data_IF_489533010025
#
_entry.id   IF_489533010025
#
_cell.length_a   1.000
_cell.length_b   1.000
_cell.length_c   1.000
_cell.angle_alpha   90.00
_cell.angle_beta   90.00
_cell.angle_gamma   90.00
#
_symmetry.space_group_name_H-M   'P 1'
#
loop_
_entity.id
_entity.type
_entity.pdbx_description
1 polymer ?
#
# COMPACT_ATOMS: atom_id res chain seq x y z
N UNK A 1 -8.65 -5.02 -15.21
CA UNK A 1 -9.31 -6.46 -15.22
C UNK A 1 -9.89 -6.52 -13.63
N UNK A 2 -11.13 -7.23 -14.11
CA UNK A 2 -11.70 -7.29 -12.78
C UNK A 2 -12.05 -8.83 -11.97
N UNK A 3 -11.86 -9.07 -11.06
CA UNK A 3 -11.68 -10.72 -10.08
C UNK A 3 -12.42 -11.58 -11.21
N UNK A 4 -13.66 -11.59 -11.70
CA UNK A 4 -14.00 -12.41 -12.94
C UNK A 4 -13.55 -12.42 -13.88
N UNK A 5 -12.85 -11.31 -14.62
CA UNK A 5 -12.14 -11.56 -15.74
C UNK A 5 -10.28 -12.40 -15.55
N UNK A 6 -10.30 -12.66 -14.31
CA UNK A 6 -9.31 -13.31 -14.02
C UNK A 6 -9.34 -14.68 -13.37
N UNK A 7 -10.66 -14.75 -12.83
CA UNK A 7 -10.79 -15.96 -13.14
C UNK A 7 -11.52 -17.08 -14.11
N UNK A 8 -11.99 -16.37 -15.24
CA UNK A 8 -12.14 -16.78 -16.62
C UNK A 8 -10.61 -17.13 -17.29
N UNK A 9 -9.71 -16.20 -16.99
CA UNK A 9 -8.45 -16.79 -17.77
C UNK A 9 -7.59 -17.86 -17.12
N UNK A 10 -8.01 -18.01 -15.78
CA UNK A 10 -7.24 -19.54 -15.37
C UNK A 10 -8.27 -20.51 -15.78
N UNK A 11 -9.72 -20.17 -15.71
CA UNK A 11 -10.34 -21.65 -16.13
C UNK A 11 -10.60 -21.68 -17.83
N UNK A 12 -9.92 -20.68 -18.51
CA UNK A 12 -8.99 -20.81 -20.05
C UNK A 12 -8.10 -21.98 -19.87
N UNK A 13 -7.16 -21.50 -19.50
CA UNK A 13 -5.93 -22.34 -19.32
C UNK A 13 -5.84 -23.66 -18.83
N UNK A 14 -7.08 -23.87 -17.65
CA UNK A 14 -6.96 -25.35 -17.15
C UNK A 14 -7.62 -26.07 -18.10
N UNK A 15 -8.65 -25.49 -19.29
CA UNK A 15 -9.14 -26.47 -20.47
C UNK A 15 -7.95 -25.98 -21.77
N UNK A 16 -6.97 -25.48 -21.55
CA UNK A 16 -5.88 -25.31 -22.42
C UNK A 16 -4.66 -26.39 -22.61
N UNK A 17 -4.54 -26.20 -20.75
CA UNK A 17 -3.45 -27.57 -20.13
C UNK A 17 -3.97 -28.72 -20.20
N UNK A 18 -5.12 -29.13 -20.34
CA UNK A 18 -5.46 -30.19 -20.28
C UNK A 18 -5.78 -31.01 -21.70
N UNK A 19 -5.98 -30.07 -22.55
CA UNK A 19 -5.88 -30.46 -23.68
C UNK A 19 -4.84 -31.26 -24.92
N UNK A 20 -4.03 -31.85 -23.58
CA UNK A 20 -2.64 -32.76 -23.86
C UNK A 20 -2.65 -33.75 -25.46
N UNK A 21 -4.12 -34.14 -25.45
CA UNK A 21 -4.16 -35.09 -27.07
C UNK A 21 -5.14 -34.34 -27.82
N UNK A 22 -5.49 -34.75 -29.09
CA UNK A 22 -6.02 -34.13 -30.05
C UNK A 22 -7.67 -35.27 -29.71
N UNK A 23 -7.65 -36.26 -29.32
CA UNK A 23 -8.76 -37.06 -28.72
C UNK A 23 -9.27 -37.03 -26.91
N UNK A 24 -9.11 -36.24 -26.22
CA UNK A 24 -9.07 -35.96 -24.98
C UNK A 24 -9.28 -34.52 -24.38
N UNK A 25 -10.14 -33.85 -25.16
CA UNK A 25 -10.53 -32.41 -24.86
C UNK A 25 -11.20 -32.50 -23.58
N UNK A 26 -10.94 -31.55 -23.03
CA UNK A 26 -11.78 -31.02 -21.42
C UNK A 26 -12.71 -30.39 -22.62
N UNK A 27 -13.59 -30.53 -21.46
CA UNK A 27 -14.78 -29.21 -22.42
C UNK A 27 -14.87 -28.46 -21.78
N UNK A 28 -15.17 -28.17 -20.63
CA UNK A 28 -15.38 -26.98 -19.70
C UNK A 28 -14.69 -27.44 -18.25
N UNK A 29 -14.34 -25.72 -17.90
CA UNK A 29 -14.16 -25.62 -16.58
C UNK A 29 -14.54 -24.30 -15.62
N UNK A 30 -15.43 -24.80 -14.39
CA UNK A 30 -16.38 -24.00 -13.55
C UNK A 30 -15.39 -23.65 -12.48
N UNK A 31 -15.24 -22.57 -11.64
CA UNK A 31 -14.44 -22.15 -10.11
C UNK A 31 -15.87 -21.84 -9.14
N UNK A 32 -15.58 -22.66 -7.98
CA UNK A 32 -16.85 -21.91 -7.12
C UNK A 32 -16.58 -21.69 -6.07
N UNK A 33 -16.84 -20.87 -5.47
CA UNK A 33 -16.11 -20.25 -4.04
C UNK A 33 -17.45 -20.31 -3.08
N UNK A 34 -16.93 -20.26 -1.61
CA UNK A 34 -17.95 -19.97 -0.55
C UNK A 34 -18.11 -18.34 -0.45
N UNK A 35 -19.88 -18.23 -0.24
CA UNK A 35 -20.37 -16.30 -0.57
C UNK A 35 -21.38 -16.90 0.55
N UNK A 36 -20.73 -16.83 1.98
CA UNK A 36 -21.65 -17.27 2.76
C UNK A 36 -22.74 -18.72 2.75
N UNK A 37 -23.83 -18.60 3.06
CA UNK A 37 -24.67 -20.01 2.36
C UNK A 37 -24.31 -20.22 1.23
N UNK A 38 -23.73 -19.60 -0.22
CA UNK A 38 -24.10 -19.48 -1.21
C UNK A 38 -22.96 -19.43 -2.44
N UNK A 39 -22.88 -19.66 -3.59
CA UNK A 39 -21.61 -20.12 -4.33
C UNK A 39 -22.08 -18.90 -5.28
N UNK A 40 -20.45 -18.10 -5.47
CA UNK A 40 -20.17 -17.74 -7.12
C UNK A 40 -19.91 -18.76 -8.35
N UNK A 41 -20.36 -19.24 -9.31
CA UNK A 41 -19.63 -20.11 -9.89
C UNK A 41 -19.09 -18.78 -11.39
N UNK A 42 -17.91 -18.86 -11.56
CA UNK A 42 -17.60 -18.50 -12.69
C UNK A 42 -16.60 -19.16 -13.70
N UNK A 43 -17.09 -19.64 -14.92
CA UNK A 43 -16.74 -20.39 -15.47
C UNK A 43 -15.99 -19.79 -17.14
N UNK A 44 -16.30 -20.86 -18.29
CA UNK A 44 -16.12 -20.07 -19.63
C UNK A 44 -17.56 -19.85 -20.12
N UNK A 45 -17.51 -18.56 -20.91
CA UNK A 45 -18.51 -18.11 -21.57
C UNK A 45 -20.34 -18.35 -21.60
N UNK A 46 -20.49 -19.74 -21.02
CA UNK A 46 -21.65 -20.64 -21.22
C UNK A 46 -22.33 -21.20 -19.84
N UNK A 47 -22.24 -20.49 -18.84
CA UNK A 47 -22.70 -20.65 -17.57
C UNK A 47 -24.08 -20.39 -17.52
N UNK A 48 -25.54 -20.80 -17.80
CA UNK A 48 -26.74 -20.03 -18.06
C UNK A 48 -27.41 -18.82 -16.90
N UNK A 49 -26.26 -19.63 -15.54
CA UNK A 49 -27.03 -19.44 -13.69
C UNK A 49 -25.44 -18.60 -13.77
N UNK A 50 -25.55 -17.07 -13.14
CA UNK A 50 -24.41 -16.32 -12.57
C UNK A 50 -24.97 -16.96 -10.70
N UNK A 51 -25.85 -17.72 -10.92
CA UNK A 51 -26.75 -17.53 -9.60
C UNK A 51 -25.60 -18.42 -7.99
N UNK A 52 -26.07 -17.47 -7.17
CA UNK A 52 -25.82 -18.37 -5.44
C UNK A 52 -26.48 -19.51 -5.42
N UNK A 53 -25.87 -20.64 -5.32
CA UNK A 53 -25.80 -21.92 -5.51
C UNK A 53 -25.27 -22.29 -3.88
N UNK A 54 -26.17 -23.63 -3.21
CA UNK A 54 -25.67 -23.64 -1.84
C UNK A 54 -24.59 -25.00 -1.89
N UNK A 55 -23.54 -24.52 -1.27
CA UNK A 55 -22.55 -25.44 -1.20
C UNK A 55 -22.25 -26.49 0.33
N UNK A 56 -22.75 -27.38 0.14
CA UNK A 56 -22.96 -28.21 1.50
C UNK A 56 -22.59 -29.61 0.92
N UNK A 57 -22.22 -30.16 1.42
CA UNK A 57 -22.15 -31.83 1.37
C UNK A 57 -23.34 -32.90 0.36
N UNK A 58 -24.66 -32.07 -0.30
CA UNK A 58 -25.50 -32.78 -0.84
C UNK A 58 -24.96 -32.33 -2.27
N UNK A 59 -24.17 -31.18 -2.75
CA UNK A 59 -23.44 -30.88 -4.04
C UNK A 59 -22.05 -31.68 -3.83
N UNK A 60 -21.68 -31.67 -5.44
CA UNK A 60 -20.41 -32.53 -5.67
C UNK A 60 -19.60 -31.44 -5.32
N UNK A 61 -19.63 -29.70 -5.45
CA UNK A 61 -18.35 -28.81 -5.08
C UNK A 61 -18.65 -29.19 -3.55
N UNK A 62 -19.53 -28.74 -2.60
CA UNK A 62 -19.76 -28.76 -1.44
C UNK A 62 -18.94 -29.89 -0.97
N UNK A 63 -18.98 -31.46 -1.06
CA UNK A 63 -18.91 -32.34 -0.90
C UNK A 63 -17.00 -32.25 -1.36
N UNK A 64 -16.48 -31.56 -2.12
CA UNK A 64 -15.32 -31.53 -2.35
C UNK A 64 -14.11 -30.64 -1.50
N UNK A 65 -15.40 -29.87 -1.23
CA UNK A 65 -14.43 -28.72 0.45
C UNK A 65 -14.45 -29.62 1.15
N UNK A 66 -14.78 -31.07 1.79
CA UNK A 66 -15.02 -31.83 2.80
C UNK A 66 -13.51 -33.17 2.51
N UNK A 67 -14.33 -33.61 1.25
CA UNK A 67 -13.75 -34.89 1.21
C UNK A 67 -12.38 -34.72 0.49
N UNK A 68 -11.68 -33.92 0.14
CA UNK A 68 -10.69 -33.43 -1.22
C UNK A 68 -11.39 -34.23 -2.64
N UNK A 69 -10.37 -34.54 -3.97
CA UNK A 69 -10.57 -34.46 -4.87
C UNK A 69 -11.79 -35.71 -5.11
N UNK A 70 -12.57 -35.10 -6.29
CA UNK A 70 -13.57 -36.27 -6.14
C UNK A 70 -14.10 -36.43 -7.80
N UNK A 71 -13.53 -37.49 -7.94
CA UNK A 71 -13.85 -37.83 -9.81
C UNK A 71 -15.36 -38.92 -9.46
N UNK A 72 -16.12 -38.06 -10.97
CA UNK A 72 -17.22 -38.52 -11.38
C UNK A 72 -17.40 -39.44 -12.70
N UNK A 73 -17.92 -40.53 -12.78
CA UNK A 73 -17.71 -41.22 -14.32
C UNK A 73 -18.62 -41.09 -15.00
N UNK A 74 -20.24 -41.00 -14.30
CA UNK A 74 -21.31 -40.49 -15.15
C UNK A 74 -22.30 -39.67 -13.93
N UNK A 75 -21.91 -38.10 -14.33
CA UNK A 75 -22.35 -37.12 -14.19
C UNK A 75 -24.02 -37.14 -14.09
N UNK A 76 -24.63 -37.90 -14.83
CA UNK A 76 -26.37 -38.36 -14.90
C UNK A 76 -26.61 -39.16 -13.95
N UNK A 77 -26.12 -39.89 -13.21
CA UNK A 77 -26.50 -40.78 -12.42
C UNK A 77 -25.87 -40.26 -10.94
N UNK A 78 -24.94 -39.09 -10.90
CA UNK A 78 -24.89 -38.84 -9.31
C UNK A 78 -25.53 -37.63 -8.91
N UNK A 79 -26.22 -38.30 -7.85
CA UNK A 79 -27.65 -37.57 -7.13
C UNK A 79 -27.18 -36.40 -6.76
N UNK A 80 -25.71 -35.30 -6.23
CA UNK A 80 -25.44 -34.18 -5.99
C UNK A 80 -25.17 -33.37 -7.36
N UNK A 81 -24.91 -33.91 -8.62
CA UNK A 81 -25.59 -33.01 -9.91
C UNK A 81 -26.55 -32.91 -10.01
N UNK A 82 -26.45 -31.28 -10.28
CA UNK A 82 -27.89 -30.48 -11.02
C UNK A 82 -27.85 -30.19 -12.36
N UNK A 83 -28.48 -31.11 -13.07
CA UNK A 83 -28.49 -30.74 -14.68
C UNK A 83 -28.80 -29.03 -15.17
N UNK A 84 -29.48 -28.71 -14.17
CA UNK A 84 -29.56 -27.17 -14.52
C UNK A 84 -28.52 -26.39 -14.90
N UNK A 85 -27.42 -26.32 -14.01
CA UNK A 85 -25.93 -25.77 -14.40
C UNK A 85 -25.51 -25.36 -15.87
N UNK A 86 -25.82 -26.63 -16.35
CA UNK A 86 -25.08 -27.18 -17.59
C UNK A 86 -26.41 -27.26 -18.55
N UNK A 87 -26.14 -25.97 -19.69
CA UNK A 87 -27.39 -26.39 -20.57
C UNK A 87 -26.23 -27.27 -21.96
N UNK A 88 -26.99 -28.18 -22.38
CA UNK A 88 -26.57 -29.17 -23.41
C UNK A 88 -24.86 -29.18 -23.92
N UNK A 89 -24.72 -29.94 -22.97
CA UNK A 89 -22.88 -30.48 -23.71
C UNK A 89 -23.58 -32.15 -23.12
N UNK A 90 -22.66 -33.03 -24.04
CA UNK A 90 -22.49 -34.26 -23.60
C UNK A 90 -21.75 -34.67 -22.72
N UNK A 91 -21.59 -34.11 -21.56
CA UNK A 91 -20.36 -33.95 -20.83
C UNK A 91 -21.31 -35.51 -19.77
N UNK A 92 -20.33 -36.20 -19.37
CA UNK A 92 -20.24 -37.24 -18.47
C UNK A 92 -19.45 -37.75 -17.30
N UNK A 93 -18.41 -36.61 -17.59
CA UNK A 93 -17.14 -36.89 -16.24
C UNK A 93 -17.44 -35.70 -15.98
N UNK A 94 -17.02 -35.36 -14.72
CA UNK A 94 -16.71 -34.46 -13.85
C UNK A 94 -15.81 -34.85 -12.83
N UNK A 95 -14.35 -34.06 -12.59
CA UNK A 95 -13.61 -33.81 -12.24
C UNK A 95 -13.87 -32.39 -10.94
N UNK A 96 -14.03 -32.67 -9.73
CA UNK A 96 -13.68 -31.52 -8.63
C UNK A 96 -12.67 -31.81 -7.42
N UNK A 97 -11.97 -30.39 -7.71
CA UNK A 97 -10.38 -30.23 -7.09
C UNK A 97 -10.69 -28.99 -6.24
N UNK A 98 -10.31 -29.33 -5.04
CA UNK A 98 -10.43 -28.18 -3.71
C UNK A 98 -9.07 -26.77 -3.85
N UNK A 99 -9.31 -26.13 -3.55
CA UNK A 99 -8.41 -24.75 -4.17
C UNK A 99 -7.85 -24.68 -2.52
N UNK A 100 -6.73 -25.54 -2.63
CA UNK A 100 -6.07 -25.15 -1.16
C UNK A 100 -5.22 -23.93 -1.16
N UNK A 101 -5.16 -23.49 0.35
CA UNK A 101 -4.38 -22.69 0.31
C UNK A 101 -3.54 -22.98 2.28
N UNK A 102 -2.36 -22.41 2.40
CA UNK A 102 -1.35 -22.60 3.90
C UNK A 102 -1.77 -21.22 4.16
N UNK A 103 -2.47 -21.35 5.40
CA UNK A 103 -2.86 -20.75 6.28
C UNK A 103 -1.52 -19.98 7.13
N UNK A 104 -1.08 -18.73 7.80
CA UNK A 104 -0.23 -18.61 8.52
C UNK A 104 0.06 -19.13 9.82
N UNK A 105 -0.81 -20.13 10.57
CA UNK A 105 -0.57 -21.44 11.02
C UNK A 105 -0.08 -22.53 10.31
N UNK A 106 0.31 -22.69 8.81
CA UNK A 106 0.74 -23.80 8.08
C UNK A 106 -0.22 -25.22 7.61
N UNK A 107 -1.52 -24.78 8.14
CA UNK A 107 -2.88 -25.28 7.91
C UNK A 107 -3.25 -25.25 6.76
N UNK A 108 -3.75 -26.34 6.11
CA UNK A 108 -4.64 -26.17 4.62
C UNK A 108 -5.73 -25.61 4.63
N UNK A 109 -6.04 -24.96 4.30
CA UNK A 109 -7.36 -23.97 4.08
C UNK A 109 -8.45 -24.35 2.98
N UNK A 110 -9.53 -24.67 2.28
CA UNK A 110 -9.77 -24.66 1.33
C UNK A 110 -11.15 -23.62 1.06
N UNK A 111 -10.65 -23.04 0.29
CA UNK A 111 -11.17 -21.53 -0.06
C UNK A 111 -12.10 -21.64 -1.55
N UNK A 112 -12.36 -22.67 -2.05
CA UNK A 112 -13.19 -22.95 -3.04
C UNK A 112 -12.71 -24.51 -4.25
N UNK A 113 -13.73 -24.81 -5.24
CA UNK A 113 -13.21 -25.62 -5.99
C UNK A 113 -12.92 -24.92 -7.00
N UNK A 114 -12.12 -26.02 -8.16
CA UNK A 114 -12.15 -26.38 -9.10
C UNK A 114 -13.28 -27.19 -9.96
N UNK A 115 -13.79 -27.09 -10.96
CA UNK A 115 -14.96 -28.44 -11.68
C UNK A 115 -14.42 -28.27 -12.85
N UNK A 116 -13.90 -29.51 -12.99
CA UNK A 116 -13.37 -29.88 -14.94
C UNK A 116 -14.52 -31.04 -15.25
N UNK A 117 -15.38 -30.44 -16.63
CA UNK A 117 -15.92 -31.14 -17.26
C UNK A 117 -15.83 -31.64 -18.50
N UNK A 118 -15.77 -33.34 -18.80
CA UNK A 118 -15.72 -33.87 -20.18
C UNK A 118 -16.40 -34.94 -20.70
N UNK A 119 -16.32 -34.87 -22.26
CA UNK A 119 -16.98 -35.47 -22.63
C UNK A 119 -16.35 -37.33 -22.23
N UNK A 120 -15.24 -37.33 -22.64
CA UNK A 120 -14.28 -38.70 -21.97
C UNK A 120 -14.14 -38.51 -20.61
N UNK A 121 -13.37 -39.92 -20.35
CA UNK A 121 -13.43 -40.43 -18.93
C UNK A 121 -11.88 -39.35 -19.01
N UNK A 122 -11.19 -39.10 -17.84
CA UNK A 122 -10.14 -38.45 -17.55
C UNK A 122 -8.99 -39.38 -17.16
N UNK A 123 -8.06 -39.57 -17.74
CA UNK A 123 -6.98 -40.27 -17.44
C UNK A 123 -6.26 -39.58 -16.27
N UNK A 124 -5.01 -40.63 -15.66
CA UNK A 124 -4.52 -40.12 -14.78
C UNK A 124 -3.50 -39.26 -14.30
N UNK A 125 -2.27 -39.01 -15.87
CA UNK A 125 -2.45 -37.58 -16.25
C UNK A 125 -3.29 -36.46 -16.51
N UNK A 126 -4.22 -36.72 -16.89
CA UNK A 126 -4.96 -35.22 -16.55
C UNK A 126 -5.90 -34.78 -15.23
N UNK A 127 -5.50 -36.00 -14.30
CA UNK A 127 -6.11 -35.55 -13.03
C UNK A 127 -4.96 -34.87 -12.08
N UNK A 128 -3.74 -35.68 -12.60
CA UNK A 128 -2.73 -35.18 -12.09
C UNK A 128 -2.41 -33.68 -12.51
N UNK A 129 -2.27 -33.38 -13.88
CA UNK A 129 -1.98 -32.02 -14.10
C UNK A 129 -3.01 -31.37 -13.43
N UNK A 130 -4.31 -31.40 -13.90
CA UNK A 130 -5.66 -30.39 -12.77
C UNK A 130 -4.80 -30.27 -11.21
N UNK A 131 -4.87 -31.54 -10.76
CA UNK A 131 -4.24 -31.30 -9.60
C UNK A 131 -3.46 -30.30 -9.04
N UNK A 132 -2.08 -30.33 -10.67
CA UNK A 132 -0.99 -29.50 -9.96
C UNK A 132 -1.31 -27.55 -10.49
N UNK A 133 -2.46 -27.79 -11.40
CA UNK A 133 -2.70 -26.31 -11.87
C UNK A 133 -3.29 -25.90 -10.68
N UNK A 134 -4.51 -26.51 -9.78
CA UNK A 134 -5.38 -26.03 -8.72
C UNK A 134 -4.38 -25.27 -7.73
N UNK A 135 -3.14 -25.91 -7.29
CA UNK A 135 -2.20 -25.89 -5.88
C UNK A 135 -2.13 -24.67 -6.78
N UNK A 136 -1.55 -24.04 -7.86
CA UNK A 136 -0.86 -23.23 -8.57
C UNK A 136 -1.85 -22.28 -8.97
N UNK A 137 -2.88 -22.67 -8.71
CA UNK A 137 -4.08 -21.15 -9.21
C UNK A 137 -4.17 -20.91 -7.67
N UNK A 138 -4.44 -21.85 -6.99
CA UNK A 138 -5.06 -21.25 -5.25
C UNK A 138 -4.46 -19.96 -4.81
N UNK A 139 -3.21 -19.89 -5.02
CA UNK A 139 -2.72 -18.73 -3.83
C UNK A 139 -3.28 -17.29 -4.77
N UNK A 140 -3.35 -17.26 -5.61
CA UNK A 140 -3.63 -16.03 -6.63
C UNK A 140 -5.05 -15.71 -6.75
N UNK A 141 -5.65 -16.88 -6.45
CA UNK A 141 -7.24 -16.34 -6.69
C UNK A 141 -7.65 -15.95 -4.94
N UNK A 142 -7.17 -17.03 -4.14
CA UNK A 142 -7.14 -16.59 -2.87
C UNK A 142 -6.88 -14.72 -2.54
N UNK A 143 -6.07 -14.58 -3.27
CA UNK A 143 -5.58 -12.99 -2.86
C UNK A 143 -6.42 -12.04 -3.58
N UNK A 144 -6.65 -12.39 -4.76
CA UNK A 144 -7.85 -11.44 -5.31
C UNK A 144 -9.02 -11.60 -5.42
N UNK A 145 -9.94 -12.80 -4.47
CA UNK A 145 -11.00 -12.67 -3.55
C UNK A 145 -10.85 -11.76 -1.99
N UNK A 146 -9.80 -11.94 -1.15
CA UNK A 146 -9.86 -11.08 -0.29
C UNK A 146 -9.68 -9.84 -0.82
N UNK A 147 -9.10 -9.43 -1.69
CA UNK A 147 -8.72 -7.97 -2.42
C UNK A 147 -10.30 -7.60 -2.74
N UNK A 148 -11.43 -8.31 -2.89
CA UNK A 148 -12.22 -7.59 -3.18
C UNK A 148 -13.35 -6.90 -1.93
N UNK A 149 -13.03 -7.18 -0.69
CA UNK A 149 -14.03 -6.42 0.60
C UNK A 149 -12.90 -5.44 0.59
N UNK A 150 -11.62 -5.27 0.23
CA UNK A 150 -10.67 -4.55 0.50
C UNK A 150 -11.03 -3.09 -0.79
N UNK A 151 -11.06 -3.85 -1.95
CA UNK A 151 -11.73 -2.63 -3.32
C UNK A 151 -13.15 -2.00 -2.72
N UNK A 152 -13.96 -2.65 -2.65
CA UNK A 152 -15.01 -2.45 -1.78
C UNK A 152 -14.72 -1.03 -0.68
N UNK A 153 -14.29 -1.38 0.27
CA UNK A 153 -13.45 -0.10 1.07
C UNK A 153 -12.90 0.72 0.64
N UNK A 154 -11.68 0.26 -0.50
CA UNK A 154 -10.89 1.59 -0.88
C UNK A 154 -12.40 3.37 -1.71
N UNK A 155 -13.01 2.27 -1.92
CA UNK A 155 -13.79 3.09 -2.53
C UNK A 155 -14.18 4.63 -1.57
N UNK A 156 -14.43 4.09 -0.51
CA UNK A 156 -14.65 5.07 0.42
C UNK A 156 -13.60 6.24 0.52
N UNK A 157 -12.12 6.28 0.65
CA UNK A 157 -11.29 6.71 0.48
C UNK A 157 -11.26 8.01 -0.39
N UNK A 158 -11.87 8.33 -1.65
CA UNK A 158 -11.64 9.10 -2.44
C UNK A 158 -12.91 10.29 -1.44
N UNK A 159 -14.07 9.75 -0.88
CA UNK A 159 -14.55 10.52 -0.60
C UNK A 159 -14.50 10.91 1.14
N UNK A 160 -13.37 10.54 2.01
CA UNK A 160 -12.87 10.95 2.66
C UNK A 160 -11.87 12.16 2.64
N UNK A 161 -10.79 11.92 1.29
CA UNK A 161 -9.70 13.07 0.99
C UNK A 161 -10.67 14.33 0.58
N UNK A 162 -12.04 14.01 -0.07
CA UNK A 162 -12.69 15.52 -0.94
C UNK A 162 -13.41 16.36 0.09
N UNK A 163 -13.16 15.85 1.49
CA UNK A 163 -14.00 16.45 2.32
C UNK A 163 -12.48 17.07 3.69
N UNK A 164 -11.86 16.92 3.16
CA UNK A 164 -10.44 16.73 4.11
C UNK A 164 -9.54 18.06 3.79
N UNK A 165 -9.45 19.23 4.69
CA UNK A 165 -8.58 20.45 4.26
C UNK A 165 -7.01 20.56 4.04
N UNK A 166 -6.64 19.67 4.54
CA UNK A 166 -4.98 19.13 5.15
C UNK A 166 -4.70 17.31 4.90
N UNK A 167 -3.44 17.09 4.69
CA UNK A 167 -3.10 15.58 4.53
C UNK A 167 -3.28 15.21 5.74
N UNK A 168 -3.09 15.95 6.72
CA UNK A 168 -3.19 15.51 8.13
C UNK A 168 -4.37 15.11 8.50
N UNK A 169 -5.34 15.93 7.90
CA UNK A 169 -6.95 15.41 8.38
C UNK A 169 -7.20 13.90 7.55
N UNK A 170 -6.76 13.67 6.32
CA UNK A 170 -6.69 12.78 5.46
C UNK A 170 -6.44 11.47 6.14
N UNK A 171 -5.12 11.75 6.26
CA UNK A 171 -4.65 10.39 7.25
C UNK A 171 -5.14 10.12 8.92
N UNK A 172 -4.98 11.79 9.38
CA UNK A 172 -5.98 10.72 10.81
C UNK A 172 -7.61 10.44 10.34
N UNK A 173 -8.30 10.94 9.38
CA UNK A 173 -9.44 9.76 8.98
C UNK A 173 -9.47 8.37 8.39
N UNK A 174 -8.22 8.47 7.79
CA UNK A 174 -7.47 7.15 7.30
C UNK A 174 -7.18 5.92 8.39
N UNK A 175 -6.25 6.20 9.65
CA UNK A 175 -6.58 5.63 10.18
C UNK A 175 -7.61 5.06 11.03
N UNK A 176 -8.33 6.27 11.31
CA UNK A 176 -9.71 5.88 12.18
C UNK A 176 -10.55 4.94 11.36
N UNK A 177 -10.52 5.29 9.86
CA UNK A 177 -11.91 4.01 8.90
C UNK A 177 -11.02 2.52 9.24
N UNK A 178 -9.60 2.46 8.62
CA UNK A 178 -8.83 1.45 9.15
C UNK A 178 -9.25 0.71 10.52
N UNK A 179 -8.80 1.44 11.43
CA UNK A 179 -8.59 0.89 12.79
C UNK A 179 -10.51 0.20 12.88
N UNK A 180 -11.59 1.24 12.51
CA UNK A 180 -12.85 0.67 12.85
C UNK A 180 -13.40 -0.62 11.50
N UNK A 181 -12.57 -0.62 10.70
CA UNK A 181 -12.96 -1.65 9.71
C UNK A 181 -12.43 -2.87 10.47
N UNK A 182 -10.84 -2.65 11.14
CA UNK A 182 -10.12 -3.73 11.52
C UNK A 182 -10.63 -4.39 12.69
N UNK A 183 -11.86 -3.53 13.31
CA UNK A 183 -12.03 -3.94 15.27
C UNK A 183 -11.05 -3.67 15.83
N UNK A 184 -10.17 -2.61 15.65
CA UNK A 184 -9.27 -2.36 16.56
C UNK A 184 -9.31 -0.96 17.16
N UNK A 185 -8.56 -0.79 18.79
CA UNK A 185 -8.53 0.86 18.95
C UNK A 185 -7.70 1.54 18.63
N UNK A 186 -6.00 0.74 17.90
CA UNK A 186 -5.32 1.27 17.68
C UNK A 186 -4.65 1.33 16.43
N UNK A 187 -4.45 2.21 15.71
CA UNK A 187 -3.90 2.74 14.72
C UNK A 187 -2.81 3.88 14.00
N UNK A 188 -1.92 3.52 13.72
CA UNK A 188 -1.01 4.75 13.51
C UNK A 188 -0.38 4.91 12.03
N UNK A 189 0.11 5.83 11.48
CA UNK A 189 1.29 6.15 10.96
C UNK A 189 2.24 6.87 11.17
N UNK A 190 3.65 6.25 11.20
CA UNK A 190 4.69 6.95 10.93
C UNK A 190 5.50 7.23 9.90
N UNK A 191 5.88 8.54 9.59
CA UNK A 191 7.02 9.02 8.39
C UNK A 191 8.18 8.76 9.03
N UNK A 192 8.94 8.01 7.72
CA UNK A 192 10.37 7.55 8.08
C UNK A 192 11.05 8.60 7.37
N UNK A 193 11.84 9.06 7.52
CA UNK A 193 13.39 10.47 6.92
C UNK A 193 14.53 10.40 7.20
N UNK A 194 15.32 10.63 6.07
CA UNK A 194 16.50 11.01 6.78
C UNK A 194 16.85 12.25 7.17
N UNK A 195 17.53 12.43 8.77
CA UNK A 195 17.88 13.56 9.17
C UNK A 195 19.47 13.60 9.79
N UNK A 196 20.24 14.39 9.03
CA UNK A 196 21.40 14.45 10.13
C UNK A 196 22.44 13.12 9.62
N UNK A 197 22.33 12.70 8.96
CA UNK A 197 22.82 11.48 7.93
C UNK A 197 22.29 10.20 8.75
N UNK A 198 21.04 10.20 9.84
CA UNK A 198 20.83 8.86 10.59
C UNK A 198 19.00 8.78 10.45
N UNK A 199 18.43 7.79 10.09
CA UNK A 199 16.85 7.50 10.03
C UNK A 199 16.49 7.82 11.14
N UNK A 200 15.11 8.96 11.12
CA UNK A 200 13.88 9.15 12.01
C UNK A 200 12.98 9.21 11.64
N UNK A 201 11.58 9.18 12.19
CA UNK A 201 10.69 8.74 12.21
C UNK A 201 9.80 9.80 12.80
N UNK A 202 8.54 10.04 12.48
CA UNK A 202 7.55 11.06 12.87
C UNK A 202 6.18 9.99 13.14
N UNK A 203 5.12 10.74 14.27
CA UNK A 203 3.88 9.66 14.39
C UNK A 203 3.55 11.02 13.25
N UNK A 204 2.44 10.59 11.98
CA UNK A 204 1.66 11.74 11.46
C UNK A 204 0.34 11.90 11.55
N UNK A 205 -0.08 10.58 11.91
CA UNK A 205 -1.52 10.28 12.44
C UNK A 205 -1.46 9.02 13.76
N UNK A 206 -2.45 9.16 14.32
CA UNK A 206 -3.02 7.87 15.37
C UNK A 206 -3.74 7.69 15.78
N UNK A 207 -4.97 7.26 15.90
CA UNK A 207 -5.75 6.92 17.22
C UNK A 207 -5.80 6.06 18.05
N UNK A 208 -6.25 5.68 19.16
CA UNK A 208 -7.10 6.39 19.54
C UNK A 208 -6.77 7.81 19.74
N UNK A 209 -7.19 9.49 19.56
CA UNK A 209 -6.76 10.86 19.78
C UNK A 209 -6.40 11.01 21.22
N UNK A 210 -5.67 11.54 21.43
CA UNK A 210 -4.71 12.16 22.56
C UNK A 210 -4.04 11.12 23.39
N UNK A 211 -4.04 9.96 22.84
CA UNK A 211 -3.19 8.73 23.54
C UNK A 211 -1.58 8.57 22.53
N UNK A 212 -2.02 9.08 21.65
CA UNK A 212 -0.03 9.14 20.75
C UNK A 212 -0.24 10.40 20.69
N UNK A 213 1.44 10.46 21.39
CA UNK A 213 2.23 12.14 21.00
C UNK A 213 2.21 12.46 19.02
N UNK A 214 1.17 12.43 18.57
CA UNK A 214 1.59 13.55 17.19
C UNK A 214 2.33 14.37 16.95
N UNK A 215 2.81 14.37 16.17
CA UNK A 215 4.42 14.94 16.04
C UNK A 215 5.79 14.48 16.77
N UNK A 216 5.29 13.61 17.58
CA UNK A 216 6.72 13.47 17.84
C UNK A 216 7.77 12.82 17.04
N UNK A 217 8.75 12.95 17.13
CA UNK A 217 9.75 12.92 16.50
C UNK A 217 11.21 12.51 16.87
N UNK A 218 11.32 11.30 16.37
CA UNK A 218 12.23 10.72 17.05
C UNK A 218 13.37 9.58 16.43
N UNK A 219 14.64 9.37 16.93
CA UNK A 219 15.26 8.53 15.84
C UNK A 219 14.69 7.49 15.65
N UNK A 220 14.83 6.41 14.52
CA UNK A 220 14.08 5.28 14.10
C UNK A 220 14.66 4.20 14.97
N UNK A 221 15.90 4.50 15.87
CA UNK A 221 16.65 3.49 16.83
C UNK A 221 15.94 3.46 17.80
N UNK A 222 14.78 4.20 18.06
CA UNK A 222 14.32 4.41 19.66
C UNK A 222 12.57 3.48 19.16
N UNK A 223 12.21 3.25 18.24
CA UNK A 223 11.39 2.26 17.44
C UNK A 223 11.56 1.55 17.00
N UNK A 224 12.22 0.11 17.45
CA UNK A 224 13.09 -1.03 16.95
C UNK A 224 11.75 -2.33 15.98
N UNK A 225 10.64 -1.78 16.70
CA UNK A 225 9.70 -2.53 15.66
C UNK A 225 9.54 -1.92 13.93
N UNK A 226 9.25 -0.50 14.55
CA UNK A 226 9.17 0.26 13.20
C UNK A 226 10.52 -0.38 12.29
N UNK A 227 11.74 -0.01 12.92
CA UNK A 227 12.87 0.25 12.37
C UNK A 227 13.31 -1.46 11.29
N UNK A 228 12.31 -2.37 12.53
CA UNK A 228 12.39 -4.12 11.64
C UNK A 228 11.48 -3.95 10.35
N UNK A 229 10.04 -2.65 10.35
CA UNK A 229 9.39 -3.11 9.76
C UNK A 229 10.05 -2.44 8.43
N UNK A 230 10.69 -1.40 8.31
CA UNK A 230 11.51 -0.81 7.51
C UNK A 230 12.97 -1.35 6.40
N UNK A 231 13.04 -2.20 7.50
CA UNK A 231 14.10 -3.34 7.51
C UNK A 231 14.13 -4.45 6.05
N UNK A 232 13.20 -5.06 6.58
CA UNK A 232 11.87 -6.39 5.94
C UNK A 232 11.18 -6.13 4.72
N UNK A 233 10.90 -4.56 4.47
CA UNK A 233 10.29 -4.21 3.94
C UNK A 233 8.86 -5.08 2.90
N UNK A 234 8.28 -6.00 3.94
CA UNK A 234 7.14 -6.57 3.89
C UNK A 234 5.96 -6.42 5.15
N UNK A 235 5.12 -6.98 4.84
CA UNK A 235 3.53 -6.66 5.78
C UNK A 235 4.45 -7.65 6.48
N UNK A 236 4.23 -7.59 7.80
CA UNK A 236 4.22 -8.85 9.36
C UNK A 236 3.00 -8.13 10.38
N UNK A 237 2.82 -9.64 10.91
CA UNK A 237 1.69 -9.66 11.69
C UNK A 237 2.43 -10.57 13.08
N UNK A 238 2.74 -9.72 13.74
CA UNK A 238 4.06 -10.16 15.24
C UNK A 238 3.18 -10.31 16.02
N UNK A 239 3.21 -11.70 16.94
CA UNK A 239 2.65 -11.49 18.26
C UNK A 239 3.65 -10.75 19.42
N UNK A 240 3.86 -9.91 20.27
CA UNK A 240 4.54 -8.84 20.83
C UNK A 240 4.77 -9.58 22.21
N UNK A 241 4.46 -10.62 22.39
CA UNK A 241 4.59 -11.25 23.85
C UNK A 241 5.57 -12.34 23.55
N UNK A 242 5.70 -13.42 22.34
CA UNK A 242 5.99 -14.59 21.95
C UNK A 242 6.78 -14.76 20.75
N UNK A 243 6.88 -13.62 20.06
CA UNK A 243 8.00 -13.39 19.00
C UNK A 243 9.47 -12.92 19.23
N UNK A 244 10.29 -13.95 19.58
CA UNK A 244 11.60 -13.48 19.55
C UNK A 244 12.51 -12.65 19.15
N UNK A 245 11.89 -11.96 18.01
CA UNK A 245 12.41 -10.53 17.15
C UNK A 245 12.01 -9.46 17.34
N UNK A 246 10.88 -9.81 18.53
CA UNK A 246 9.95 -8.74 19.19
C UNK A 246 10.46 -8.41 20.85
N UNK A 247 11.06 -9.79 21.36
CA UNK A 247 11.52 -9.72 22.59
C UNK A 247 12.10 -8.40 23.41
N UNK A 248 12.48 -8.19 22.70
CA UNK A 248 13.36 -6.43 23.12
C UNK A 248 12.16 -5.36 23.42
N UNK A 249 10.68 -5.79 23.31
CA UNK A 249 9.49 -4.48 22.91
C UNK A 249 8.74 -5.13 23.88
N UNK A 250 9.13 -6.03 24.68
CA UNK A 250 8.14 -7.06 25.66
C UNK A 250 7.36 -6.13 27.16
N UNK A 251 8.62 -5.19 27.44
CA UNK A 251 8.57 -4.67 28.37
C UNK A 251 7.48 -2.82 27.98
N UNK A 252 7.48 -3.12 26.59
CA UNK A 252 6.40 -1.46 26.19
C UNK A 252 5.40 -1.94 25.72
N UNK A 253 4.98 -3.13 25.32
CA UNK A 253 3.99 -3.63 24.75
C UNK A 253 3.00 -4.22 25.67
N UNK A 254 3.94 -4.81 26.82
CA UNK A 254 2.69 -5.24 28.14
C UNK A 254 2.57 -3.99 28.56
N UNK A 255 3.08 -2.49 29.10
CA UNK A 255 2.61 -1.28 29.54
C UNK A 255 1.62 -0.85 28.41
N UNK A 256 2.03 -0.83 27.20
CA UNK A 256 0.77 -0.38 26.10
C UNK A 256 -0.24 -1.72 26.32
N UNK A 257 -0.26 -2.44 26.92
CA UNK A 257 -1.00 -3.19 26.98
C UNK A 257 -1.43 -3.89 25.01
N UNK A 258 -0.45 -3.75 24.28
CA UNK A 258 -0.41 -4.44 23.12
C UNK A 258 -0.17 -5.73 23.09
N UNK A 259 -0.96 -6.89 22.50
CA UNK A 259 -0.66 -8.16 22.22
C UNK A 259 -0.10 -8.29 20.84
N UNK A 260 -0.51 -7.84 20.01
CA UNK A 260 -0.37 -8.23 18.58
C UNK A 260 -0.05 -7.01 17.67
N UNK A 261 0.63 -6.89 16.62
CA UNK A 261 1.16 -5.64 15.82
C UNK A 261 0.79 -6.53 14.51
N UNK A 262 0.54 -5.19 13.66
CA UNK A 262 0.60 -5.25 12.51
C UNK A 262 1.13 -4.04 11.43
N UNK A 263 2.18 -4.68 10.72
CA UNK A 263 3.30 -3.43 10.47
C UNK A 263 3.51 -3.60 8.77
N UNK A 264 2.99 -2.45 8.10
CA UNK A 264 3.17 -2.30 6.71
C UNK A 264 4.08 -1.25 6.41
N UNK A 265 5.20 -1.30 5.55
CA UNK A 265 5.85 -0.53 4.90
C UNK A 265 5.25 0.41 4.23
N UNK A 266 5.25 1.57 4.20
CA UNK A 266 4.57 2.57 3.11
C UNK A 266 6.14 3.01 2.49
N UNK A 267 5.83 2.16 0.74
CA UNK A 267 7.02 1.87 -0.02
C UNK A 267 6.36 2.97 -1.65
N UNK A 268 7.49 3.83 -1.58
CA UNK A 268 7.72 4.86 -2.41
C UNK A 268 8.84 4.02 -3.97
N UNK A 269 8.27 3.97 -5.52
CA UNK A 269 8.70 3.59 -5.77
C UNK A 269 9.53 4.75 -6.58
N UNK A 270 11.16 4.29 -6.16
CA UNK A 270 11.86 5.47 -7.18
C UNK A 270 12.01 4.70 -8.66
N UNK A 271 12.20 5.83 -9.48
CA UNK A 271 12.37 5.87 -10.73
C UNK A 271 13.63 4.74 -11.40
N UNK A 272 14.73 4.56 -10.67
CA UNK A 272 15.49 3.51 -10.29
C UNK A 272 14.71 2.20 -9.93
N UNK A 273 14.89 1.04 -11.05
CA UNK A 273 13.63 0.46 -11.36
C UNK A 273 14.04 -1.13 -10.40
N UNK A 274 15.41 -0.63 -9.42
CA UNK A 274 15.81 -1.75 -8.12
C UNK A 274 16.16 -0.96 -6.76
N UNK A 275 15.51 -0.07 -6.21
CA UNK A 275 15.55 0.96 -5.54
C UNK A 275 14.29 1.37 -5.24
N UNK A 276 13.75 0.57 -3.99
CA UNK A 276 12.77 0.46 -2.88
C UNK A 276 12.92 1.70 -2.03
N UNK A 277 12.59 2.77 -1.46
CA UNK A 277 12.93 3.98 -0.37
C UNK A 277 11.30 3.16 0.05
N UNK A 278 11.23 2.63 1.61
CA UNK A 278 10.17 2.90 3.06
C UNK A 278 10.80 4.66 3.40
N UNK A 279 9.26 4.72 3.01
CA UNK A 279 8.82 6.12 3.92
C UNK A 279 8.05 6.43 5.04
N UNK A 280 7.53 5.09 5.14
CA UNK A 280 7.26 5.34 6.69
C UNK A 280 6.71 3.55 6.75
N UNK A 281 5.41 3.90 7.91
CA UNK A 281 5.02 2.44 8.29
C UNK A 281 3.45 2.68 8.71
N UNK A 282 2.75 2.04 8.55
CA UNK A 282 1.67 1.69 8.95
C UNK A 282 1.21 1.06 9.43
N UNK A 283 0.86 1.27 10.75
CA UNK A 283 0.73 0.10 11.95
C UNK A 283 -0.70 -0.03 12.39
N UNK A 284 -1.50 -1.20 13.04
CA UNK A 284 -2.32 -1.61 13.38
C UNK A 284 -2.20 -2.59 14.68
N UNK A 285 -2.61 -2.43 15.55
CA UNK A 285 -2.38 -3.01 16.94
C UNK A 285 -3.70 -3.43 17.71
N UNK A 286 -3.91 -5.12 17.67
CA UNK A 286 -4.51 -5.58 18.93
C UNK A 286 -3.92 -5.97 20.26
N UNK A 287 -4.70 -4.99 21.40
CA UNK A 287 -4.66 -4.98 22.74
C UNK A 287 -5.60 -5.52 23.46
N UNK A 288 -5.23 -5.61 24.89
CA UNK A 288 -5.41 -6.68 26.02
C UNK A 288 -6.71 -6.54 26.11
N UNK A 289 -7.57 -5.17 25.57
CA UNK A 289 -9.19 -5.00 26.06
C UNK A 289 -9.57 -4.75 24.20
N UNK A 290 -9.27 -5.08 23.56
CA UNK A 290 -9.46 -5.38 22.13
C UNK A 290 -10.37 -6.92 21.89
N UNK A 291 -12.00 -7.00 21.74
CA UNK A 291 -12.75 -8.41 21.46
C UNK A 291 -12.09 -9.03 20.10
N UNK A 292 -10.99 -8.68 19.97
CA UNK A 292 -10.24 -9.43 18.83
C UNK A 292 -8.93 -10.10 19.15
N UNK A 293 -8.54 -11.14 18.64
CA UNK A 293 -6.99 -12.14 18.93
C UNK A 293 -6.19 -11.69 17.55
N UNK A 294 -6.76 -12.00 16.50
CA UNK A 294 -5.60 -11.73 15.56
C UNK A 294 -6.40 -11.08 14.21
N UNK A 295 -5.30 -10.98 13.03
CA UNK A 295 -5.98 -10.40 11.72
C UNK A 295 -6.10 -11.55 10.80
N UNK A 296 -7.05 -11.37 10.04
CA UNK A 296 -7.86 -12.44 9.07
C UNK A 296 -6.97 -12.05 7.70
N UNK A 297 -6.62 -12.90 7.12
CA UNK A 297 -6.31 -12.73 5.90
C UNK A 297 -6.83 -11.37 4.64
N UNK A 298 -7.68 -11.70 4.81
CA UNK A 298 -9.13 -10.27 3.95
C UNK A 298 -8.28 -8.65 5.14
N UNK A 299 -8.53 -8.68 6.15
CA UNK A 299 -8.04 -7.85 6.94
C UNK A 299 -6.29 -7.31 6.47
N UNK A 300 -5.70 -8.27 6.49
CA UNK A 300 -4.09 -7.81 6.22
C UNK A 300 -3.98 -7.33 5.02
N UNK A 301 -4.84 -8.14 3.62
CA UNK A 301 -5.03 -7.81 2.24
C UNK A 301 -5.33 -6.40 2.54
N UNK A 302 -6.83 -5.93 3.16
CA UNK A 302 -7.29 -4.87 3.27
C UNK A 302 -5.97 -3.37 3.68
N UNK A 303 -5.59 -4.13 5.14
CA UNK A 303 -4.21 -3.00 5.10
C UNK A 303 -3.13 -2.59 4.58
N UNK A 304 -2.99 -4.02 3.52
CA UNK A 304 -1.52 -3.88 2.67
C UNK A 304 -2.21 -3.16 1.62
N UNK A 305 -3.47 -3.03 0.62
CA UNK A 305 -3.91 -2.35 -0.18
C UNK A 305 -4.06 -0.89 0.20
N UNK A 306 -4.69 -0.43 1.23
CA UNK A 306 -4.42 1.05 1.44
C UNK A 306 -3.34 1.30 2.04
N UNK A 307 -2.55 0.81 2.53
CA UNK A 307 -1.09 1.17 2.70
C UNK A 307 -0.34 1.45 1.38
N UNK A 308 -0.50 0.97 0.72
CA UNK A 308 -0.27 1.94 -0.92
C UNK A 308 -0.90 3.22 -0.93
N UNK A 309 -2.09 3.43 -1.16
CA UNK A 309 -2.97 4.89 -1.03
C UNK A 309 -2.21 5.88 -0.31
N UNK A 310 -2.05 5.44 1.05
CA UNK A 310 -1.46 6.01 2.13
C UNK A 310 0.19 6.88 1.33
N UNK A 311 0.95 6.05 1.32
CA UNK A 311 2.22 6.14 0.77
C UNK A 311 1.95 6.77 -0.78
N UNK A 312 1.49 6.64 -1.63
CA UNK A 312 0.58 7.64 -2.65
C UNK A 312 0.78 9.03 -2.24
N UNK A 313 -0.03 9.35 -1.13
CA UNK A 313 -0.20 10.15 -0.83
C UNK A 313 0.81 11.14 -0.29
N UNK A 314 1.71 10.22 0.36
CA UNK A 314 2.43 11.32 1.27
C UNK A 314 4.10 11.28 0.64
N UNK A 315 3.74 10.25 -1.14
CA UNK A 315 4.78 11.17 -2.32
C UNK A 315 4.30 12.31 -2.86
N UNK A 316 3.04 11.85 -2.94
CA UNK A 316 2.40 13.27 -3.54
C UNK A 316 2.50 14.50 -3.00
N UNK A 317 2.90 14.63 -1.63
CA UNK A 317 3.48 15.75 -0.91
C UNK A 317 4.86 15.84 -0.77
N UNK A 318 5.76 15.12 -0.74
CA UNK A 318 7.32 15.03 -1.37
C UNK A 318 7.13 15.62 -2.44
N UNK A 319 6.48 14.93 -3.55
CA UNK A 319 7.05 15.44 -4.58
C UNK A 319 6.41 17.15 -5.17
N UNK A 320 5.27 17.65 -4.62
CA UNK A 320 4.75 18.96 -4.84
C UNK A 320 5.93 19.76 -3.85
N UNK A 321 6.38 19.58 -2.94
CA UNK A 321 7.51 19.93 -2.00
C UNK A 321 8.39 20.38 -2.55
N UNK A 322 9.13 19.15 -3.01
CA UNK A 322 10.13 19.25 -3.79
C UNK A 322 10.34 20.39 -5.43
N UNK A 323 9.25 20.11 -6.27
CA UNK A 323 9.05 20.44 -7.15
C UNK A 323 8.91 22.63 -6.68
N UNK A 324 7.99 22.93 -5.49
CA UNK A 324 8.28 24.17 -4.91
C UNK A 324 9.44 24.57 -4.72
N UNK A 325 10.28 23.56 -3.72
CA UNK A 325 11.89 23.76 -3.12
C UNK A 325 12.28 24.05 -4.50
N UNK A 326 12.42 23.19 -5.91
CA UNK A 326 13.58 23.55 -6.83
C UNK A 326 12.93 24.83 -8.19
N UNK A 327 11.67 25.13 -8.10
CA UNK A 327 11.28 25.78 -9.02
C UNK A 327 11.31 27.60 -8.34
N UNK A 328 11.37 27.49 -7.17
CA UNK A 328 11.20 28.78 -5.90
C UNK A 328 12.47 28.70 -4.66
N UNK A 329 13.05 27.99 -3.87
CA UNK A 329 13.82 27.86 -2.94
C UNK A 329 15.52 27.71 -3.28
N UNK A 330 15.85 27.27 -4.10
CA UNK A 330 16.83 26.73 -4.98
C UNK A 330 17.49 28.24 -6.05
N UNK A 331 16.71 29.03 -6.54
CA UNK A 331 17.00 30.12 -7.63
C UNK A 331 16.90 31.30 -6.55
N UNK A 332 16.06 31.28 -5.40
CA UNK A 332 15.59 32.24 -4.57
C UNK A 332 16.96 32.31 -3.57
N UNK A 333 17.88 31.46 -2.75
CA UNK A 333 18.91 31.25 -2.59
C UNK A 333 20.32 31.34 -3.26
N UNK A 334 20.06 30.43 -4.43
CA UNK A 334 21.11 30.88 -5.46
C UNK A 334 21.00 32.82 -5.52
N UNK A 335 19.98 33.25 -6.15
CA UNK A 335 19.95 34.50 -5.48
C UNK A 335 20.17 35.63 -4.57
N UNK A 336 20.13 34.95 -3.05
CA UNK A 336 20.25 35.46 -2.33
C UNK A 336 21.88 35.43 -2.15
N UNK A 337 22.60 34.59 -2.34
CA UNK A 337 24.40 34.70 -2.14
C UNK A 337 24.69 35.17 -3.02
N UNK A 338 24.25 35.23 -4.32
CA UNK A 338 24.68 36.47 -5.25
C UNK A 338 24.68 38.04 -4.55
N UNK A 339 23.16 38.37 -4.63
CA UNK A 339 22.59 39.51 -3.30
C UNK A 339 23.28 39.78 -2.57
N UNK A 340 24.00 39.07 -1.15
CA UNK A 340 24.59 39.20 -0.48
C UNK A 340 26.44 39.01 -0.88
N UNK A 341 27.00 38.98 -2.08
CA UNK A 341 27.91 38.90 -2.58
C UNK A 341 28.11 40.45 -3.09
N UNK A 342 27.20 40.64 -3.97
CA UNK A 342 27.06 41.85 -4.39
C UNK A 342 26.81 43.13 -3.63
N UNK A 343 26.24 43.11 -2.69
CA UNK A 343 26.28 44.36 -1.36
C UNK A 343 27.69 44.13 -0.39
N UNK A 344 28.09 43.33 -0.39
CA UNK A 344 29.91 43.50 -0.06
C UNK A 344 30.25 44.06 -0.71
N UNK A 345 30.53 43.63 -2.40
CA UNK A 345 31.79 44.22 -2.96
C UNK A 345 31.28 45.60 -3.14
N UNK A 346 29.80 45.87 -3.56
CA UNK A 346 29.35 47.62 -3.85
C UNK A 346 29.74 48.46 -2.54
N UNK A 347 29.83 47.95 -1.33
CA UNK A 347 30.18 48.50 -0.14
C UNK A 347 31.54 49.06 0.02
N UNK A 348 32.31 47.87 -0.64
CA UNK A 348 34.13 48.17 -0.55
C UNK A 348 34.18 49.14 -1.78
N UNK A 349 33.30 49.21 -3.00
CA UNK A 349 33.29 49.93 -3.93
C UNK A 349 33.03 51.25 -3.69
N UNK A 350 31.86 51.57 -2.51
CA UNK A 350 31.90 53.11 -2.35
C UNK A 350 32.83 53.56 -1.27
N UNK A 351 33.30 52.81 -0.18
CA UNK A 351 34.50 52.96 0.96
C UNK A 351 35.94 53.41 0.17
N UNK A 352 35.66 52.24 -1.42
CA UNK A 352 36.90 53.18 -1.95
C UNK A 352 37.01 54.58 -3.11
N UNK A 353 36.36 54.56 -3.37
CA UNK A 353 35.70 55.89 -3.68
C UNK A 353 35.63 57.14 -3.33
N UNK A 354 34.91 57.12 -1.71
CA UNK A 354 34.81 57.89 -0.81
C UNK A 354 36.62 58.43 -1.01
N UNK A 355 37.12 56.95 0.24
CA UNK A 355 38.60 57.94 0.29
C UNK A 355 39.45 57.84 -1.05
N UNK A 356 39.60 57.71 -2.53
CA UNK A 356 39.95 58.65 -3.05
C UNK A 356 39.36 59.66 -3.48
N UNK A 357 38.18 59.95 -3.22
CA UNK A 357 37.89 61.84 -4.01
C UNK A 357 38.03 62.39 -2.46
N UNK A 358 38.24 61.62 -0.94
CA UNK A 358 38.95 62.87 -0.04
C UNK A 358 40.20 63.00 -0.20
N UNK A 359 41.16 62.35 -0.42
CA UNK A 359 42.34 62.13 -0.96
C UNK A 359 43.05 62.85 -1.96
N UNK A 360 42.11 63.68 -2.64
CA UNK A 360 42.07 64.29 -4.28
C UNK A 360 41.15 65.79 -4.12
N UNK A 361 41.47 66.14 -2.78
CA UNK A 361 40.91 67.51 -2.99
C UNK A 361 39.60 67.69 -3.88
N UNK A 362 38.07 67.01 -3.54
CA UNK A 362 37.09 67.31 -3.77
C UNK A 362 36.70 67.74 -4.64
N UNK A 363 36.02 67.12 -6.44
CA UNK A 363 34.93 67.30 -6.95
C UNK A 363 35.88 66.28 -8.07
N UNK A 364 35.11 65.10 -8.05
CA UNK A 364 34.84 64.46 -9.05
C UNK A 364 33.46 63.61 -9.70
N UNK A 365 33.28 64.71 -10.88
CA UNK A 365 31.65 64.34 -11.31
C UNK A 365 31.13 62.73 -11.23
N UNK A 366 32.59 62.45 -11.90
CA UNK A 366 32.53 60.74 -12.27
C UNK A 366 32.14 59.68 -10.71
N UNK A 367 33.01 59.96 -9.91
CA UNK A 367 32.79 59.71 -8.57
C UNK A 367 31.28 59.58 -7.96
N UNK A 368 30.65 61.17 -7.54
CA UNK A 368 30.01 61.20 -7.30
C UNK A 368 28.19 60.74 -8.36
N UNK A 369 28.68 60.17 -9.50
CA UNK A 369 27.61 59.27 -10.25
C UNK A 369 27.79 57.95 -9.94
N UNK A 370 28.73 57.16 -9.38
CA UNK A 370 29.42 55.76 -9.22
C UNK A 370 29.08 55.61 -7.84
N UNK A 371 28.97 56.58 -6.88
CA UNK A 371 28.49 56.39 -5.18
C UNK A 371 26.69 55.72 -5.43
N UNK A 372 26.34 57.07 -6.77
CA UNK A 372 25.03 57.10 -6.29
C UNK A 372 24.39 56.08 -7.53
N UNK A 373 24.79 55.73 -8.08
CA UNK A 373 24.80 54.18 -9.21
C UNK A 373 25.22 53.06 -7.72
N UNK A 374 26.24 52.88 -6.80
CA UNK A 374 26.46 51.69 -6.33
C UNK A 374 25.40 51.88 -4.75
N UNK A 375 25.09 53.53 -4.49
CA UNK A 375 23.86 52.48 -3.41
C UNK A 375 22.23 52.76 -4.09
N UNK A 376 22.22 52.80 -5.23
CA UNK A 376 20.82 52.09 -5.98
C UNK A 376 20.83 50.52 -6.18
N UNK A 377 22.21 50.13 -6.30
CA UNK A 377 22.49 48.97 -6.68
C UNK A 377 22.36 47.90 -5.73
N UNK A 378 22.92 48.79 -4.49
CA UNK A 378 23.11 48.32 -3.01
C UNK A 378 21.77 48.00 -2.31
N UNK A 379 20.85 49.36 -3.13
CA UNK A 379 19.48 49.31 -2.42
C UNK A 379 18.42 48.05 -3.18
N UNK A 380 18.71 47.54 -3.93
CA UNK A 380 18.09 46.62 -4.84
C UNK A 380 18.43 45.28 -4.26
N UNK A 381 19.92 45.17 -3.93
CA UNK A 381 20.17 43.99 -3.48
C UNK A 381 20.17 43.55 -2.22
N UNK A 382 19.79 44.98 -1.44
CA UNK A 382 19.14 44.78 -0.21
C UNK A 382 17.47 44.60 0.04
N UNK A 383 16.46 44.99 -1.07
CA UNK A 383 15.69 44.52 -1.07
C UNK A 383 15.12 43.01 -1.44
N UNK A 384 16.08 42.36 -2.65
CA UNK A 384 16.80 41.37 -2.92
C UNK A 384 16.31 40.25 -1.50
N UNK A 385 17.64 40.64 -0.93
CA UNK A 385 17.57 40.06 0.01
C UNK A 385 16.68 39.83 1.28
N UNK A 386 16.15 40.78 1.38
CA UNK A 386 15.33 40.75 2.47
C UNK A 386 13.65 40.20 2.11
N UNK A 387 13.56 40.47 0.78
CA UNK A 387 12.48 39.20 0.15
C UNK A 387 13.15 38.21 0.25
N UNK A 388 14.57 37.58 0.20
CA UNK A 388 14.64 35.95 0.36
C UNK A 388 14.84 35.79 1.50
N UNK A 389 15.09 36.53 2.43
CA UNK A 389 15.29 36.51 3.98
C UNK A 389 13.70 35.92 4.17
N UNK A 390 12.43 36.99 3.56
CA UNK A 390 11.43 36.62 4.30
C UNK A 390 10.60 35.55 3.43
N UNK A 391 10.94 35.01 1.93
CA UNK A 391 10.41 34.03 1.29
C UNK A 391 10.69 32.67 2.71
N UNK A 392 12.29 32.30 3.05
CA UNK A 392 12.80 31.45 4.07
C UNK A 392 12.01 31.51 5.18
N UNK A 393 12.00 32.58 5.91
CA UNK A 393 11.16 32.66 7.34
C UNK A 393 9.82 32.10 7.15
N UNK A 394 8.98 32.98 6.02
CA UNK A 394 7.47 31.85 5.91
C UNK A 394 7.49 30.30 5.28
N UNK A 395 9.09 30.19 4.59
CA UNK A 395 8.61 28.37 4.36
C UNK A 395 9.51 27.95 5.51
N UNK A 396 10.19 28.39 6.86
CA UNK A 396 10.17 27.92 8.17
C UNK A 396 9.37 28.06 9.05
N UNK A 397 8.23 28.69 8.65
CA UNK A 397 6.86 28.82 9.33
C UNK A 397 5.73 27.83 9.05
N UNK A 398 6.02 27.85 7.68
CA UNK A 398 5.04 26.46 6.92
C UNK A 398 5.43 25.19 7.37
N UNK A 399 6.74 24.95 7.36
CA UNK A 399 7.31 24.21 7.86
C UNK A 399 7.33 23.56 9.43
N UNK A 400 7.15 24.47 10.55
CA UNK A 400 6.66 24.53 11.90
C UNK A 400 4.95 23.78 11.85
N UNK A 401 4.15 24.36 10.69
CA UNK A 401 3.01 23.98 10.69
C UNK A 401 2.40 22.85 10.46
N UNK A 402 3.58 22.32 9.45
CA UNK A 402 3.69 21.04 8.72
C UNK A 402 4.47 20.13 9.19
N UNK A 403 5.45 19.97 10.03
CA UNK A 403 6.29 19.44 10.73
C UNK A 403 6.15 18.83 12.12
#
# INVERSE_FOLDING_TARGET
>A
MGFEGTVQLIAQQFIQFLKVDEFLKVDRCSMRWPDGKKIAAYGTEAENMKEKIIMDETTVAGQALITKDIVITDITKDPRYDPGYIKNAELKYLLALPLIIKTDTGEDEVFGVVQVYSKNPFSDTQISTAKMLAQTAAPTLYLIESSKESRKAMRKLPKVILHCRSLEEIFLHSVDEIAVRLGVKSCLIYHVFPKDGEQWCKITAGVPKGEHQIGLLDPLSKHPDIELAVTEKKLAVRDLMTDEKTAHLHDWAERKGIRRGMYCPLIMNVDDKDKVKVIGVLVAEIRKDDDKDNFSAEERSFFYDYSISIADLICHDEITFQEVRDKIVNPSSSAGGFAKLLFKEMAWLQENIENFCKNNQGTCPGAKKMCKSADQLRSYAKTIYTNVETIQESLSEVKQTHS
#
